data_IF_917822891477
#
_entry.id   IF_917822891477
#
_cell.length_a   1.000
_cell.length_b   1.000
_cell.length_c   1.000
_cell.angle_alpha   90.00
_cell.angle_beta   90.00
_cell.angle_gamma   90.00
#
_symmetry.space_group_name_H-M   'P 1'
#
loop_
_entity.id
_entity.type
_entity.pdbx_description
1 polymer ?
#
# COMPACT_ATOMS: atom_id res chain seq x y z
N UNK A 1 -7.47 5.94 17.18
CA UNK A 1 -6.79 5.67 16.44
C UNK A 1 -7.72 6.80 15.11
N UNK A 2 -6.62 7.00 14.02
CA UNK A 2 -7.09 7.37 13.08
C UNK A 2 -7.87 6.71 11.86
N UNK A 3 -9.34 7.44 11.01
CA UNK A 3 -9.68 6.37 10.32
C UNK A 3 -8.87 6.18 8.96
N UNK A 4 -8.62 5.38 8.05
CA UNK A 4 -7.85 5.61 7.46
C UNK A 4 -9.34 5.42 6.32
N UNK A 5 -9.21 6.54 5.25
CA UNK A 5 -10.08 6.53 4.15
C UNK A 5 -9.43 6.43 3.08
N UNK A 6 -9.58 5.12 2.00
CA UNK A 6 -8.71 5.07 0.71
C UNK A 6 -10.03 5.74 -0.47
N UNK A 7 -9.89 6.77 -0.81
CA UNK A 7 -10.59 7.08 -1.98
C UNK A 7 -10.80 6.75 -3.20
N UNK A 8 -11.80 6.89 -3.91
CA UNK A 8 -12.27 5.42 -4.89
C UNK A 8 -11.32 5.61 -5.89
N UNK A 9 -11.02 6.86 -6.36
CA UNK A 9 -9.68 6.76 -7.46
C UNK A 9 -8.40 5.90 -6.63
N UNK A 10 -7.71 5.84 -5.56
CA UNK A 10 -6.72 5.02 -4.96
C UNK A 10 -7.29 3.47 -5.04
N UNK A 11 -8.49 3.33 -4.21
CA UNK A 11 -8.67 1.93 -4.71
C UNK A 11 -9.09 1.27 -6.02
N UNK A 12 -9.52 1.41 -6.94
CA UNK A 12 -9.56 1.20 -8.25
C UNK A 12 -8.28 1.47 -8.57
N UNK A 13 -7.42 1.83 -8.50
CA UNK A 13 -5.21 2.00 -8.61
C UNK A 13 -4.75 0.83 -8.00
N UNK A 14 -5.44 0.64 -6.86
CA UNK A 14 -4.72 -0.99 -6.07
C UNK A 14 -5.57 -1.97 -6.83
N UNK A 15 -6.56 -2.51 -7.00
CA UNK A 15 -7.40 -3.18 -8.00
C UNK A 15 -6.47 -3.82 -8.69
N UNK A 16 -6.27 -2.98 -9.80
CA UNK A 16 -5.71 -3.15 -10.78
C UNK A 16 -4.63 -3.88 -10.91
N UNK A 17 -3.73 -3.32 -9.89
CA UNK A 17 -2.33 -3.96 -9.80
C UNK A 17 -2.65 -5.09 -8.73
N UNK A 18 -3.54 -5.81 -8.48
CA UNK A 18 -3.44 -6.71 -7.30
C UNK A 18 -3.07 -6.35 -6.21
N UNK A 19 -3.58 -5.10 -5.49
CA UNK A 19 -2.84 -4.67 -4.15
C UNK A 19 -3.96 -4.67 -3.22
N UNK A 20 -3.68 -5.58 -2.72
CA UNK A 20 -5.37 -5.73 -1.42
C UNK A 20 -4.89 -4.33 -0.34
N UNK A 21 -6.17 -4.14 0.03
CA UNK A 21 -6.28 -2.74 1.07
C UNK A 21 -5.53 -3.17 2.26
N UNK A 22 -5.82 -4.26 2.68
CA UNK A 22 -4.81 -4.10 3.97
C UNK A 22 -3.30 -4.07 4.07
N UNK A 23 -2.74 -4.21 2.92
CA UNK A 23 -1.34 -3.62 2.57
C UNK A 23 -0.80 -2.49 2.99
N UNK A 24 -2.12 -1.51 1.58
CA UNK A 24 -2.46 -0.21 2.41
C UNK A 24 -2.53 0.17 3.67
N UNK A 25 -3.32 -0.14 4.12
CA UNK A 25 -3.60 0.03 6.01
C UNK A 25 -2.56 -0.41 6.59
N UNK A 26 -1.43 -1.27 6.24
CA UNK A 26 -0.54 -1.41 7.23
C UNK A 26 0.54 -0.88 7.08
N UNK A 27 0.69 -0.32 5.38
CA UNK A 27 1.83 0.09 5.57
C UNK A 27 1.83 2.50 5.81
N UNK A 28 0.20 2.21 5.89
CA UNK A 28 0.08 3.39 6.91
C UNK A 28 0.47 3.41 8.58
N UNK A 29 0.08 2.22 8.57
CA UNK A 29 -0.46 2.42 10.77
C UNK A 29 1.24 1.50 10.93
N UNK A 30 1.60 0.66 9.96
CA UNK A 30 2.89 0.14 10.95
C UNK A 30 4.10 0.27 9.72
N UNK A 31 4.50 1.33 9.34
CA UNK A 31 5.36 1.59 7.82
C UNK A 31 6.88 1.10 8.42
N UNK A 32 7.82 0.29 7.57
CA UNK A 32 9.02 -0.08 7.79
C UNK A 32 9.55 0.82 7.71
N UNK A 33 9.70 1.39 6.41
CA UNK A 33 10.62 2.61 6.53
C UNK A 33 9.55 4.41 6.20
N UNK A 34 10.16 5.26 6.07
CA UNK A 34 9.44 6.64 5.29
C UNK A 34 10.83 6.89 4.45
N UNK A 35 10.24 7.55 3.44
CA UNK A 35 11.39 7.57 1.99
C UNK A 35 10.54 9.19 1.30
N UNK A 36 11.79 10.34 0.93
CA UNK A 36 11.37 11.28 -0.01
C UNK A 36 11.28 10.49 -1.53
N UNK A 37 10.03 11.55 -1.47
CA UNK A 37 8.77 11.00 -2.64
C UNK A 37 9.06 12.25 -3.77
N UNK A 38 8.92 12.02 -4.88
CA UNK A 38 8.87 12.88 -6.09
C UNK A 38 7.41 14.36 -5.22
N UNK A 39 8.11 15.21 -5.22
CA UNK A 39 7.49 16.60 -4.83
C UNK A 39 7.53 17.10 -3.38
N UNK A 40 8.61 16.28 -2.86
CA UNK A 40 8.78 16.61 -1.57
C UNK A 40 7.69 15.83 -0.43
N UNK A 41 7.26 14.74 -1.68
CA UNK A 41 6.27 14.13 -0.37
C UNK A 41 6.90 12.63 0.79
N UNK A 42 6.14 12.49 1.70
CA UNK A 42 6.73 11.43 2.43
C UNK A 42 5.89 10.51 1.77
N UNK A 43 7.08 9.31 1.87
CA UNK A 43 6.34 7.68 1.02
C UNK A 43 6.27 6.94 2.49
N UNK A 44 5.53 6.01 3.14
CA UNK A 44 5.00 5.34 3.91
C UNK A 44 5.98 4.03 3.11
N UNK A 45 6.32 2.36 3.71
CA UNK A 45 6.89 1.70 2.74
C UNK A 45 6.70 0.64 3.72
N UNK A 46 6.42 -0.53 3.30
CA UNK A 46 6.43 -1.78 4.27
C UNK A 46 6.38 -2.74 3.07
N UNK A 47 7.54 -4.06 2.98
CA UNK A 47 7.37 -5.24 2.72
C UNK A 47 6.02 -6.39 2.81
N UNK A 48 5.78 -7.26 1.18
CA UNK A 48 4.73 -7.77 2.00
C UNK A 48 5.28 -8.67 1.22
N UNK A 49 5.00 -10.41 1.62
CA UNK A 49 5.68 -11.56 1.27
C UNK A 49 4.36 -12.01 0.17
N UNK A 50 4.66 -11.72 -1.04
CA UNK A 50 3.68 -12.30 -1.92
C UNK A 50 4.00 -13.87 -2.18
N UNK A 51 2.99 -14.92 -1.80
CA UNK A 51 3.04 -16.08 -2.34
C UNK A 51 2.41 -16.64 -3.60
N UNK A 52 3.39 -16.32 -4.59
CA UNK A 52 3.12 -16.83 -5.76
C UNK A 52 2.88 -18.11 -5.92
N UNK A 53 1.43 -18.64 -5.92
CA UNK A 53 1.22 -20.08 -6.25
C UNK A 53 1.54 -20.12 -7.87
N UNK A 54 2.70 -20.54 -7.99
CA UNK A 54 2.90 -21.22 -9.31
C UNK A 54 1.64 -22.02 -9.79
N UNK A 55 0.61 -21.40 -10.77
CA UNK A 55 -0.52 -21.67 -11.27
C UNK A 55 0.30 -22.11 -13.11
N UNK A 56 0.68 -23.31 -13.37
CA UNK A 56 0.66 -23.89 -14.38
C UNK A 56 1.80 -23.37 -15.35
#
# INVERSE_FOLDING_TARGET
MKEIEVIPLAERKAERRGIKREWIEKAILEPEQIVEGYGGRKVAQRKVLLMISNIC
#
